data_IF_680879471390
#
_entry.id   IF_680879471390
#
_cell.length_a   1.000
_cell.length_b   1.000
_cell.length_c   1.000
_cell.angle_alpha   90.00
_cell.angle_beta   90.00
_cell.angle_gamma   90.00
#
_symmetry.space_group_name_H-M   'P 1'
#
loop_
_entity.id
_entity.type
_entity.pdbx_description
1 polymer ?
#
# COMPACT_ATOMS: atom_id res chain seq x y z
N UNK A 1 -3.99 20.74 4.28
CA UNK A 1 -3.00 20.74 5.41
C UNK A 1 -2.62 19.38 5.39
N UNK A 2 -1.27 19.16 5.46
CA UNK A 2 -0.69 17.68 5.47
C UNK A 2 -0.68 17.15 6.72
N UNK A 3 -1.16 15.92 6.68
CA UNK A 3 -1.13 15.46 8.10
C UNK A 3 -0.28 14.17 8.87
N UNK A 4 0.87 14.21 7.90
CA UNK A 4 2.06 13.69 7.68
C UNK A 4 2.04 11.92 7.74
N UNK A 5 2.85 11.79 7.21
CA UNK A 5 2.78 10.24 6.77
C UNK A 5 3.40 9.77 5.16
N UNK A 6 3.64 8.54 4.72
CA UNK A 6 3.82 8.23 3.57
C UNK A 6 2.96 8.07 2.58
N UNK A 7 2.99 8.43 1.80
CA UNK A 7 1.54 8.42 0.27
C UNK A 7 2.53 7.14 -0.40
N UNK A 8 1.71 5.70 -0.77
CA UNK A 8 2.15 4.70 -1.29
C UNK A 8 1.02 4.84 -2.87
N UNK A 9 1.69 4.55 -3.98
CA UNK A 9 0.28 4.69 -5.04
C UNK A 9 1.28 3.37 -5.99
N UNK A 10 0.60 2.96 -6.84
CA UNK A 10 0.62 1.61 -7.45
C UNK A 10 -0.19 1.93 -8.84
N UNK A 11 0.41 1.30 -9.79
CA UNK A 11 -0.53 1.00 -11.11
C UNK A 11 -1.79 -0.02 -10.71
N UNK A 12 -2.96 0.49 -11.48
CA UNK A 12 -4.16 -0.31 -11.49
C UNK A 12 -3.75 -1.45 -12.00
N UNK A 13 -4.16 -2.82 -11.60
CA UNK A 13 -3.80 -4.06 -12.66
C UNK A 13 -5.77 -4.47 -12.93
N UNK A 14 -5.88 -4.67 -14.25
CA UNK A 14 -7.24 -5.02 -14.65
C UNK A 14 -7.05 -6.34 -14.23
N UNK A 15 -8.54 -6.76 -14.16
CA UNK A 15 -9.38 -8.35 -13.36
C UNK A 15 -9.27 -8.23 -12.21
N UNK A 16 -7.93 -7.88 -11.23
CA UNK A 16 -8.12 -8.02 -9.76
C UNK A 16 -9.28 -7.83 -9.23
N UNK A 17 -9.44 -8.56 -7.85
CA UNK A 17 -10.15 -8.00 -6.88
C UNK A 17 -9.61 -7.12 -6.02
N UNK A 18 -8.59 -6.93 -6.01
CA UNK A 18 -7.72 -5.89 -4.80
C UNK A 18 -6.15 -5.92 -4.43
N UNK A 19 -5.73 -5.30 -3.97
CA UNK A 19 -4.82 -4.80 -3.34
C UNK A 19 -4.39 -4.85 -2.25
N UNK A 20 -2.93 -5.93 -1.91
CA UNK A 20 -2.76 -5.89 -0.30
C UNK A 20 -1.39 -4.72 -0.52
N UNK A 21 -1.01 -3.76 0.12
CA UNK A 21 -0.13 -2.96 0.73
C UNK A 21 0.67 -3.77 1.81
N UNK A 22 2.13 -3.89 1.59
CA UNK A 22 2.95 -4.58 2.42
C UNK A 22 3.77 -3.45 3.25
N UNK A 23 4.50 -3.40 4.21
CA UNK A 23 5.55 -2.58 4.91
C UNK A 23 6.46 -3.18 5.87
N UNK A 24 7.75 -3.54 5.21
CA UNK A 24 8.48 -4.49 5.47
C UNK A 24 8.19 -5.56 5.74
N UNK A 25 7.59 -6.08 4.80
CA UNK A 25 7.26 -7.35 4.23
C UNK A 25 6.37 -7.76 4.78
N UNK A 26 5.41 -7.41 5.68
CA UNK A 26 4.10 -7.51 6.27
C UNK A 26 3.02 -6.62 5.63
N UNK A 27 1.92 -7.64 5.43
CA UNK A 27 0.55 -7.05 5.37
C UNK A 27 0.03 -5.81 6.05
N UNK A 28 0.14 -4.67 5.72
CA UNK A 28 -0.16 -3.23 6.14
C UNK A 28 -2.04 -3.44 6.06
N UNK A 29 -2.28 -3.25 4.47
CA UNK A 29 -3.67 -3.04 4.80
C UNK A 29 -4.45 -3.51 3.21
N UNK A 30 -5.25 -3.52 3.27
CA UNK A 30 -6.07 -4.42 2.22
C UNK A 30 -7.17 -3.58 1.56
N UNK A 31 -7.10 -2.87 0.43
CA UNK A 31 -7.79 -2.54 -0.27
C UNK A 31 -8.79 -2.63 -1.67
N UNK A 32 -10.04 -2.29 -1.96
CA UNK A 32 -10.46 -2.43 -3.00
C UNK A 32 -9.95 -2.78 -4.44
N UNK A 33 -9.98 -2.60 -5.81
CA UNK A 33 -9.54 -3.01 -6.90
C UNK A 33 -9.82 -1.51 -7.59
N UNK A 34 -10.41 -0.46 -7.20
CA UNK A 34 -10.75 0.56 -7.42
C UNK A 34 -9.76 2.11 -6.70
N UNK A 35 -8.75 1.46 -5.76
CA UNK A 35 -8.01 1.96 -5.37
C UNK A 35 -6.45 1.76 -5.52
N UNK A 36 -5.84 2.74 -5.88
CA UNK A 36 -4.60 2.90 -6.63
C UNK A 36 -3.16 3.76 -5.41
N UNK A 37 -3.91 4.05 -4.16
CA UNK A 37 -2.93 4.86 -3.37
C UNK A 37 -3.51 4.84 -2.10
N UNK A 38 -2.63 4.45 -1.03
CA UNK A 38 -2.84 4.74 0.23
C UNK A 38 -1.89 5.02 1.38
N UNK A 39 -1.95 6.00 1.72
CA UNK A 39 -1.50 6.69 2.90
C UNK A 39 -1.38 6.43 4.30
N UNK A 40 -0.20 6.27 4.53
CA UNK A 40 0.03 5.36 6.07
C UNK A 40 0.60 6.29 6.84
N UNK A 41 0.32 6.61 7.77
CA UNK A 41 0.19 7.65 8.68
C UNK A 41 0.91 7.21 9.80
N UNK A 42 1.05 5.82 10.38
CA UNK A 42 2.13 5.28 11.14
C UNK A 42 3.64 5.34 10.81
N UNK A 43 3.51 6.02 9.38
CA UNK A 43 5.21 6.40 8.75
C UNK A 43 5.70 7.92 9.54
N UNK A 44 4.66 8.37 10.29
CA UNK A 44 5.38 9.81 10.75
C UNK A 44 5.05 10.07 12.51
N UNK A 45 5.90 10.47 13.03
CA UNK A 45 5.76 10.64 14.47
C UNK A 45 5.50 12.27 14.48
N UNK A 46 4.39 12.59 14.37
CA UNK A 46 4.00 14.11 15.06
C UNK A 46 4.46 14.84 16.29
N UNK A 47 4.96 14.23 16.86
CA UNK A 47 5.31 14.19 18.42
C UNK A 47 7.49 14.94 17.68
N UNK A 48 7.86 13.90 17.09
CA UNK A 48 9.32 14.93 16.33
C UNK A 48 9.07 15.01 15.18
N UNK A 49 8.30 14.73 14.57
CA UNK A 49 8.37 15.68 12.89
C UNK A 49 9.35 14.66 12.38
N UNK A 50 9.52 13.32 12.70
CA UNK A 50 10.25 12.44 11.81
C UNK A 50 9.80 11.17 11.10
N UNK A 51 10.12 10.89 9.96
CA UNK A 51 9.03 9.90 9.22
C UNK A 51 10.08 9.19 9.16
N UNK A 52 9.51 7.52 9.68
CA UNK A 52 9.78 6.35 9.79
C UNK A 52 10.36 5.60 7.86
N UNK A 53 11.32 5.62 7.71
CA UNK A 53 11.36 4.85 6.15
C UNK A 53 11.03 3.38 6.49
N UNK A 54 10.21 3.29 5.77
CA UNK A 54 9.80 1.64 5.63
C UNK A 54 10.08 1.37 4.16
N UNK A 55 9.81 -0.23 3.97
CA UNK A 55 10.21 -0.68 2.37
C UNK A 55 8.34 -0.84 2.19
N UNK A 56 7.44 -0.61 1.26
CA UNK A 56 6.81 -0.69 0.28
C UNK A 56 6.69 -1.47 -0.48
N UNK A 57 5.67 -2.27 -0.98
CA UNK A 57 5.51 -2.68 -1.90
C UNK A 57 3.74 -3.46 -2.13
N UNK A 58 3.34 -3.71 -3.49
CA UNK A 58 1.62 -4.02 -3.20
C UNK A 58 1.74 -4.77 -4.10
N UNK A 59 0.88 -5.54 -3.76
CA UNK A 59 0.97 -6.78 -5.01
C UNK A 59 -1.22 -6.74 -4.76
N UNK A 60 -1.39 -7.11 -5.85
CA UNK A 60 -2.89 -7.33 -6.93
C UNK A 60 -3.20 -8.72 -6.27
N UNK A 61 -4.90 -9.42 -5.63
CA UNK A 61 -4.81 -10.46 -5.80
C UNK A 61 -6.19 -10.36 -6.69
N UNK A 62 -6.52 -11.59 -6.84
CA UNK A 62 -7.38 -12.22 -7.51
C UNK A 62 -8.34 -13.05 -6.68
N UNK A 63 -9.61 -13.46 -6.16
CA UNK A 63 -10.28 -14.39 -5.39
C UNK A 63 -11.04 -15.18 -6.47
N UNK A 64 -10.75 -16.39 -6.41
CA UNK A 64 -10.95 -17.69 -6.91
C UNK A 64 -11.41 -18.71 -6.07
N UNK A 65 -12.40 -19.09 -6.08
CA UNK A 65 -13.20 -20.47 -5.24
C UNK A 65 -13.00 -19.99 -4.00
N UNK A 66 -12.93 -18.79 -3.51
CA UNK A 66 -13.23 -18.45 -1.99
C UNK A 66 -11.34 -18.28 -1.42
N UNK A 67 -10.62 -18.11 -2.56
CA UNK A 67 -9.36 -18.14 -2.38
C UNK A 67 -8.39 -17.14 -3.10
N UNK A 68 -7.22 -16.62 -2.42
CA UNK A 68 -6.84 -15.14 -3.00
C UNK A 68 -5.71 -16.08 -3.37
N UNK A 69 -5.28 -15.58 -4.58
CA UNK A 69 -4.46 -15.76 -5.36
C UNK A 69 -3.86 -14.41 -5.64
N UNK A 70 -2.49 -14.21 -5.02
CA UNK A 70 -1.47 -13.15 -5.16
C UNK A 70 -0.29 -13.09 -5.99
N UNK A 71 -0.24 -11.95 -6.53
CA UNK A 71 0.52 -11.69 -8.39
C UNK A 71 1.91 -11.18 -7.68
N UNK A 72 2.71 -10.85 -8.41
CA UNK A 72 4.07 -10.30 -8.65
C UNK A 72 3.88 -8.80 -7.97
N UNK A 73 4.58 -8.63 -7.00
CA UNK A 73 4.57 -7.15 -6.55
C UNK A 73 4.54 -6.04 -7.81
N UNK A 74 3.57 -5.24 -7.49
CA UNK A 74 3.29 -4.53 -8.60
C UNK A 74 4.45 -3.23 -8.22
N UNK A 75 4.21 -1.65 -9.45
CA UNK A 75 4.78 -0.98 -9.50
C UNK A 75 4.51 -0.16 -8.14
N UNK A 76 5.60 0.42 -7.39
CA UNK A 76 4.85 1.60 -6.46
C UNK A 76 5.83 2.63 -6.38
N UNK A 77 5.45 3.65 -6.00
CA UNK A 77 5.64 5.02 -5.75
C UNK A 77 5.32 5.61 -4.25
N UNK A 78 6.50 6.05 -3.58
CA UNK A 78 6.27 6.53 -2.29
C UNK A 78 6.11 7.86 -1.98
N UNK A 79 5.52 8.38 -1.26
CA UNK A 79 5.90 10.35 -1.03
C UNK A 79 5.47 10.61 0.28
N UNK A 80 6.60 11.10 1.13
CA UNK A 80 6.55 11.39 2.07
C UNK A 80 5.91 12.97 1.99
N UNK A 81 5.16 13.01 3.06
CA UNK A 81 4.41 14.54 3.34
C UNK A 81 3.97 14.54 4.94
#
# INVERSE_FOLDING_TARGET
MSNGGTEVSWTKVAGVSGYVIYRNGSAAKTVKSSVSTWKDTKAYDSQTGMYWVYNYYVKAFKTVNGKRIYSKPTKTINFYS
#
